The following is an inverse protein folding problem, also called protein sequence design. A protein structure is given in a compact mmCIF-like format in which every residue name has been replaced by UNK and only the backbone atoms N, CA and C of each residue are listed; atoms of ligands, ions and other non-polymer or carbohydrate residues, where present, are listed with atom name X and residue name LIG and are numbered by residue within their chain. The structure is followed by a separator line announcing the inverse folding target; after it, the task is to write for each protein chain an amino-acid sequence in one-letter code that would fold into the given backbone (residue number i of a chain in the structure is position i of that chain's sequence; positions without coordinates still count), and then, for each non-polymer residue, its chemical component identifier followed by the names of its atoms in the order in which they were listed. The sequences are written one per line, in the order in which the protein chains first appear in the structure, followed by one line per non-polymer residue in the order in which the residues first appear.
data_IF_294195773532
#
_entry.id   IF_294195773532
#
_cell.length_a   1.000
_cell.length_b   1.000
_cell.length_c   1.000
_cell.angle_alpha   90.00
_cell.angle_beta   90.00
_cell.angle_gamma   90.00
#
_symmetry.space_group_name_H-M   'P 1'
#
loop_
_entity.id
_entity.type
_entity.pdbx_description
1 polymer ?
#
# COMPACT_ATOMS: atom_id res chain seq x y z
N UNK A 1 6.82 15.45 18.57
CA UNK A 1 7.67 14.60 16.88
C UNK A 1 6.05 14.14 15.86
N UNK A 2 6.81 14.31 14.79
CA UNK A 2 5.48 13.87 13.75
C UNK A 2 6.68 12.81 13.02
N UNK A 3 5.81 11.78 12.69
CA UNK A 3 6.32 10.40 11.43
C UNK A 3 5.41 11.14 10.24
N UNK A 4 6.64 11.02 9.51
CA UNK A 4 6.14 10.90 7.91
C UNK A 4 6.73 9.92 7.11
N UNK A 5 5.59 8.95 6.72
CA UNK A 5 5.38 7.61 5.94
C UNK A 5 5.75 8.17 4.41
N UNK A 6 6.97 7.89 4.19
CA UNK A 6 7.29 8.23 2.52
C UNK A 6 7.28 6.47 1.99
N UNK A 7 6.07 6.49 1.27
CA UNK A 7 6.13 4.53 0.26
C UNK A 7 7.07 4.97 -1.26
N UNK A 8 8.00 4.00 -1.03
CA UNK A 8 9.19 4.10 -1.69
C UNK A 8 9.25 3.01 -2.77
N UNK A 9 9.41 2.30 -4.32
CA UNK A 9 9.96 2.10 -5.01
C UNK A 9 10.50 2.27 -6.07
N UNK A 10 11.76 2.22 -6.23
CA UNK A 10 12.63 2.69 -6.80
C UNK A 10 12.82 4.06 -7.39
N UNK A 11 13.11 5.07 -6.02
CA UNK A 11 12.84 6.25 -5.87
C UNK A 11 14.41 6.70 -4.86
N UNK A 12 15.42 6.20 -5.41
CA UNK A 12 17.02 6.56 -5.08
C UNK A 12 17.15 7.96 -5.54
N UNK A 13 16.86 8.77 -6.52
CA UNK A 13 17.17 9.55 -7.25
C UNK A 13 16.16 10.84 -6.62
N UNK A 14 15.42 10.57 -6.55
CA UNK A 14 13.95 11.87 -5.59
C UNK A 14 14.55 11.79 -4.28
N UNK A 15 14.47 10.38 -3.27
CA UNK A 15 14.93 10.28 -1.92
C UNK A 15 15.41 11.44 -1.31
N UNK A 16 16.65 11.68 -1.54
CA UNK A 16 17.46 12.94 -1.65
C UNK A 16 17.39 14.27 -1.57
N UNK A 17 16.43 14.67 -2.26
CA UNK A 17 15.65 15.92 -2.30
C UNK A 17 14.70 16.16 -1.61
N UNK A 18 13.88 15.14 -1.04
CA UNK A 18 12.63 14.97 -0.27
C UNK A 18 13.48 15.51 1.30
N UNK A 19 13.83 14.05 1.36
CA UNK A 19 15.19 13.86 2.94
C UNK A 19 15.14 15.32 3.38
N UNK A 20 16.27 16.01 2.19
CA UNK A 20 17.24 16.83 2.94
C UNK A 20 16.46 18.39 3.05
N UNK A 21 14.89 18.00 2.36
CA UNK A 21 14.49 18.88 2.95
C UNK A 21 13.29 19.13 4.27
N UNK A 22 13.64 17.73 4.65
CA UNK A 22 12.63 17.66 5.77
C UNK A 22 12.44 18.70 7.49
N UNK A 23 10.91 19.37 7.19
CA UNK A 23 11.56 20.10 8.57
C UNK A 23 11.82 19.55 10.22
N UNK A 24 12.71 20.16 10.85
CA UNK A 24 13.09 20.31 12.23
C UNK A 24 11.24 19.52 12.72
N UNK A 25 12.00 18.24 13.65
CA UNK A 25 10.97 17.38 14.53
C UNK A 25 10.13 16.18 13.42
N UNK A 26 10.24 16.64 12.73
CA UNK A 26 9.78 15.34 11.57
C UNK A 26 10.94 14.33 11.82
N UNK A 27 9.96 13.23 11.35
CA UNK A 27 11.15 12.00 11.44
C UNK A 27 10.67 10.97 10.08
N UNK A 28 11.35 11.27 9.22
CA UNK A 28 11.04 9.98 8.20
C UNK A 28 11.04 8.58 8.15
N UNK A 29 9.88 7.75 7.45
CA UNK A 29 9.80 5.96 7.64
C UNK A 29 9.58 6.41 6.27
N UNK A 30 10.85 5.28 6.11
CA UNK A 30 10.63 5.03 4.02
C UNK A 30 9.84 3.30 4.37
N UNK A 31 8.73 3.77 3.50
CA UNK A 31 8.30 2.18 3.63
C UNK A 31 8.48 1.81 1.99
N UNK A 32 9.67 0.53 2.35
CA UNK A 32 9.90 -0.05 0.68
C UNK A 32 9.07 -0.79 0.29
N UNK A 33 8.89 -0.53 -0.67
CA UNK A 33 7.94 -2.15 -1.68
C UNK A 33 8.78 -2.73 -2.26
N UNK A 34 9.99 -3.11 -1.57
CA UNK A 34 11.10 -3.87 -2.75
C UNK A 34 11.88 -3.05 -3.54
N UNK A 35 11.98 -2.37 -3.17
CA UNK A 35 13.28 -1.57 -4.65
C UNK A 35 14.43 -2.43 -4.89
N UNK A 36 15.12 -2.11 -6.17
CA UNK A 36 16.11 -2.72 -6.54
C UNK A 36 17.25 -1.76 -6.99
N UNK A 37 16.92 -0.10 -7.08
CA UNK A 37 18.12 0.86 -7.55
C UNK A 37 18.99 1.24 -6.35
N UNK A 38 18.42 1.07 -5.01
CA UNK A 38 19.43 0.84 -3.71
C UNK A 38 18.71 1.88 -3.19
N UNK A 39 17.31 2.19 -3.19
CA UNK A 39 16.30 3.39 -3.04
C UNK A 39 16.95 3.41 -0.71
N UNK A 40 16.62 2.14 -0.21
CA UNK A 40 16.94 1.56 0.83
C UNK A 40 18.25 2.34 1.66
N UNK A 41 18.87 2.28 0.80
CA UNK A 41 20.34 2.47 1.24
C UNK A 41 20.51 4.40 1.28
N UNK A 42 20.23 4.75 0.07
CA UNK A 42 19.92 5.96 0.14
C UNK A 42 19.06 6.98 0.90
N UNK A 43 17.87 6.43 1.43
CA UNK A 43 17.20 7.02 2.44
C UNK A 43 17.92 6.54 3.89
N UNK A 44 18.39 5.53 3.98
CA UNK A 44 18.89 5.48 5.68
C UNK A 44 20.42 6.17 5.59
N UNK A 45 21.22 6.56 4.69
CA UNK A 45 22.38 7.27 4.64
C UNK A 45 21.86 8.70 4.99
N UNK A 46 20.50 9.19 4.62
CA UNK A 46 19.88 10.34 4.75
C UNK A 46 19.24 10.57 6.47
N UNK A 47 19.35 9.26 6.61
CA UNK A 47 18.87 9.51 8.19
C UNK A 47 17.00 9.51 8.54
N UNK A 48 16.59 8.83 7.25
CA UNK A 48 15.59 7.75 7.00
C UNK A 48 15.32 7.09 8.22
N UNK A 49 14.27 6.16 8.29
CA UNK A 49 14.40 4.69 9.36
C UNK A 49 13.62 3.86 8.02
N UNK A 50 13.61 2.85 7.21
CA UNK A 50 13.35 1.92 6.96
C UNK A 50 13.05 0.38 7.08
N UNK A 51 11.77 0.93 6.55
CA UNK A 51 10.38 -0.13 7.07
C UNK A 51 10.24 -1.17 6.18
N UNK A 52 11.37 -2.58 5.77
CA UNK A 52 10.76 -3.24 4.19
C UNK A 52 8.84 -3.61 4.21
N UNK A 53 8.46 -3.27 3.10
CA UNK A 53 6.71 -3.64 2.94
C UNK A 53 7.04 -5.29 2.56
N UNK A 54 5.76 -6.04 2.94
CA UNK A 54 6.09 -7.18 1.89
C UNK A 54 6.09 -7.08 0.46
N UNK A 55 6.59 -7.85 -0.57
CA UNK A 55 6.71 -8.03 -1.74
C UNK A 55 5.27 -7.97 -2.87
N UNK A 56 3.96 -7.36 -3.12
CA UNK A 56 3.23 -8.32 -3.37
C UNK A 56 3.38 -9.22 -4.67
N UNK A 57 2.63 -10.18 -4.57
CA UNK A 57 2.97 -11.39 -5.06
C UNK A 57 2.09 -10.68 -7.06
N UNK A 58 3.11 -11.08 -7.71
CA UNK A 58 2.99 -11.09 -9.49
C UNK A 58 1.28 -11.68 -9.49
N UNK A 59 0.33 -10.53 -9.76
CA UNK A 59 -1.20 -11.00 -10.70
C UNK A 59 -2.03 -10.66 -9.51
N UNK A 60 -1.83 -10.44 -8.44
CA UNK A 60 -2.70 -10.47 -7.05
C UNK A 60 -2.92 -9.03 -6.86
N UNK A 61 -3.46 -7.83 -7.75
CA UNK A 61 -4.32 -6.91 -8.03
C UNK A 61 -5.60 -6.92 -8.63
N UNK A 62 -6.40 -6.10 -7.96
CA UNK A 62 -6.23 -5.46 -7.15
C UNK A 62 -6.10 -5.92 -5.32
N UNK A 63 -5.27 -5.50 -4.59
CA UNK A 63 -4.66 -5.91 -3.20
C UNK A 63 -6.57 -6.63 -2.72
N UNK A 64 -6.70 -7.80 -2.90
CA UNK A 64 -7.79 -8.52 -1.82
C UNK A 64 -7.69 -7.44 -0.68
N UNK A 65 -8.64 -8.03 0.07
CA UNK A 65 -8.72 -7.43 1.76
C UNK A 65 -7.92 -8.13 2.67
N UNK A 66 -7.27 -9.43 1.80
CA UNK A 66 -6.84 -10.20 2.46
C UNK A 66 -4.67 -9.02 2.94
N UNK A 67 -4.64 -8.18 1.59
CA UNK A 67 -3.42 -7.62 1.18
C UNK A 67 -3.13 -6.15 2.26
N UNK A 68 -4.04 -5.70 3.11
CA UNK A 68 -4.57 -4.55 4.29
C UNK A 68 -3.93 -5.59 5.34
N UNK A 69 -3.75 -6.67 5.34
CA UNK A 69 -3.88 -7.43 6.69
C UNK A 69 -2.18 -8.40 6.36
N UNK A 70 -1.91 -8.75 7.77
CA UNK A 70 -2.03 -8.04 9.11
C UNK A 70 -0.56 -7.65 9.98
N UNK A 71 -0.97 -5.83 9.92
CA UNK A 71 -0.39 -5.16 11.33
C UNK A 71 -0.90 -5.72 12.18
N UNK A 72 -2.20 -6.48 12.66
CA UNK A 72 -2.27 -7.44 14.29
C UNK A 72 -1.26 -8.35 14.37
N UNK A 73 -0.09 -7.95 15.30
CA UNK A 73 0.15 -9.01 16.00
C UNK A 73 -0.81 -9.88 16.41
N UNK A 74 -0.50 -11.39 16.40
CA UNK A 74 -1.48 -12.37 17.02
C UNK A 74 -1.70 -11.90 18.73
N UNK A 75 -2.92 -11.21 18.93
CA UNK A 75 -3.23 -11.56 20.40
C UNK A 75 -4.40 -12.25 20.53
N UNK A 76 -3.43 -13.30 21.43
CA UNK A 76 -3.80 -14.88 21.35
C UNK A 76 -5.52 -15.09 22.52
N UNK A 77 -6.25 -13.82 22.38
CA UNK A 77 -7.62 -14.10 22.61
C UNK A 77 -8.59 -13.72 21.90
N UNK A 78 -8.46 -13.29 21.02
CA UNK A 78 -9.66 -12.99 19.86
C UNK A 78 -10.00 -13.40 18.50
N UNK A 79 -10.76 -15.01 18.74
CA UNK A 79 -11.29 -15.62 18.64
C UNK A 79 -12.40 -14.51 17.23
N UNK A 80 -12.16 -14.21 16.50
CA UNK A 80 -12.91 -13.65 15.19
C UNK A 80 -14.11 -14.83 15.07
N UNK A 81 -15.46 -14.63 14.58
CA UNK A 81 -16.74 -15.50 13.91
C UNK A 81 -16.20 -16.07 12.39
N UNK A 82 -15.94 -16.72 12.05
CA UNK A 82 -15.90 -16.99 10.30
C UNK A 82 -16.29 -16.12 9.54
N UNK A 83 -15.61 -15.39 8.76
CA UNK A 83 -16.71 -14.45 7.27
C UNK A 83 -17.29 -15.30 6.91
N UNK A 84 -18.94 -14.99 6.63
CA UNK A 84 -19.99 -15.77 5.70
C UNK A 84 -19.02 -15.09 4.27
N UNK A 85 -18.81 -15.86 2.86
CA UNK A 85 -18.40 -15.17 1.83
C UNK A 85 -19.85 -14.62 1.20
N UNK A 86 -20.01 -13.27 0.98
CA UNK A 86 -21.69 -12.93 0.43
C UNK A 86 -21.09 -12.82 -1.73
N UNK A 87 -21.57 -13.73 -2.35
CA UNK A 87 -21.56 -13.72 -3.15
C UNK A 87 -22.71 -12.69 -3.51
N UNK A 88 -21.70 -11.86 -4.72
CA UNK A 88 -22.24 -10.80 -5.64
C UNK A 88 -22.81 -11.95 -6.32
N UNK A 89 -23.78 -12.29 -7.03
CA UNK A 89 -24.54 -12.03 -8.30
C UNK A 89 -25.39 -10.48 -8.35
N UNK A 90 -24.66 -9.96 -9.57
CA UNK A 90 -25.34 -8.63 -10.36
C UNK A 90 -26.43 -9.23 -10.88
N UNK A 91 -27.55 -8.50 -11.12
CA UNK A 91 -28.86 -8.67 -11.70
C UNK A 91 -28.80 -8.49 -13.20
N UNK A 92 -29.02 -9.17 -14.01
CA UNK A 92 -28.52 -8.46 -15.65
C UNK A 92 -29.21 -7.14 -15.99
N UNK A 93 -28.83 -6.57 -16.67
CA UNK A 93 -29.04 -5.08 -17.38
C UNK A 93 -30.67 -5.34 -18.19
N UNK A 94 -31.08 -4.55 -18.01
CA UNK A 94 -32.74 -4.35 -19.34
C UNK A 94 -31.94 -4.13 -20.89
N UNK A 95 -32.85 -4.45 -21.21
CA UNK A 95 -32.83 -5.00 -22.99
C UNK A 95 -33.19 -3.15 -23.39
N UNK A 96 -31.61 -2.69 -23.94
CA UNK A 96 -32.03 -1.09 -24.69
C UNK A 96 -32.75 -1.15 -26.02
N UNK A 97 -34.28 -0.60 -26.17
CA UNK A 97 -34.87 -0.43 -27.40
C UNK A 97 -34.48 0.36 -28.45
N UNK A 98 -33.73 0.40 -29.11
CA UNK A 98 -33.65 1.27 -29.74
C UNK A 98 -35.08 1.91 -30.99
N UNK A 99 -35.16 2.73 -30.75
CA UNK A 99 -35.83 3.82 -31.27
C UNK A 99 -35.88 4.21 -32.46
N UNK A 100 -35.91 3.83 -33.67
CA UNK A 100 -35.87 4.71 -34.85
C UNK A 100 -37.26 5.40 -35.00
N UNK A 101 -36.84 6.65 -34.98
CA UNK A 101 -38.02 7.88 -35.67
C UNK A 101 -37.95 8.17 -36.63
N UNK A 102 -39.30 8.27 -37.52
CA UNK A 102 -38.88 8.21 -38.99
C UNK A 102 -38.60 9.26 -39.61
#
# INVERSE_FOLDING_TARGET
MIDVVLPCLNEAEALPWVLTRMPAGFRPLVADNASTDGSARVAADHGARVVAAPKPRPGCWPPGPTSCAPWTAPSPHLTLPTTRTLSTSAPPLPPTHHTTHP
#
